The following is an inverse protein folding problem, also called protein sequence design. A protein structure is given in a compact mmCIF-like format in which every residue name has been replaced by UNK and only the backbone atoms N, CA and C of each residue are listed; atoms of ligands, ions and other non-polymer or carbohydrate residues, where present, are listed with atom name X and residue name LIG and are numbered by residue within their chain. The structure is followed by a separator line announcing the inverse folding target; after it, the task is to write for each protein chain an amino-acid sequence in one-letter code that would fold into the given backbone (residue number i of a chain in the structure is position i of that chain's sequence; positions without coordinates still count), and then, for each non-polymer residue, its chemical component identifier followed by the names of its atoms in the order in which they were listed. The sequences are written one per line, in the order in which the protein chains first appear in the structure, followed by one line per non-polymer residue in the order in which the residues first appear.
data_IF_440846721531
#
_entry.id   IF_440846721531
#
_cell.length_a   1.000
_cell.length_b   1.000
_cell.length_c   1.000
_cell.angle_alpha   90.00
_cell.angle_beta   90.00
_cell.angle_gamma   90.00
#
_symmetry.space_group_name_H-M   'P 1'
#
loop_
_entity.id
_entity.type
_entity.pdbx_description
1 polymer ?
#
# COMPACT_ATOMS: atom_id res chain seq x y z
N UNK A 1 33.71 -49.01 -23.08
CA UNK A 1 34.17 -47.91 -22.39
C UNK A 1 32.92 -46.55 -21.87
N UNK A 2 33.00 -46.88 -21.00
CA UNK A 2 32.07 -45.74 -20.68
C UNK A 2 32.51 -44.14 -20.88
N UNK A 3 32.01 -43.09 -21.59
CA UNK A 3 32.39 -41.89 -21.55
C UNK A 3 31.06 -41.38 -20.44
N UNK A 4 31.53 -40.97 -19.52
CA UNK A 4 30.93 -40.25 -18.29
C UNK A 4 29.50 -39.04 -19.05
N UNK A 5 28.47 -39.16 -18.75
CA UNK A 5 27.61 -38.26 -17.93
C UNK A 5 28.06 -37.13 -17.12
N UNK A 6 28.79 -36.51 -18.07
CA UNK A 6 29.19 -35.30 -16.74
C UNK A 6 27.80 -34.51 -16.45
N UNK A 7 27.03 -34.61 -15.36
CA UNK A 7 26.39 -33.50 -15.33
C UNK A 7 26.74 -32.17 -14.87
N UNK A 8 25.89 -31.22 -15.52
CA UNK A 8 27.07 -30.01 -15.77
C UNK A 8 27.26 -29.07 -13.86
N UNK A 9 28.17 -28.70 -13.69
CA UNK A 9 28.52 -28.56 -12.39
C UNK A 9 27.30 -27.72 -11.41
N UNK A 10 26.86 -27.95 -10.34
CA UNK A 10 26.24 -27.33 -9.61
C UNK A 10 26.24 -25.57 -9.54
N UNK A 11 27.42 -25.12 -9.40
CA UNK A 11 27.64 -23.52 -9.66
C UNK A 11 26.73 -22.69 -10.90
N UNK A 12 26.43 -23.52 -11.55
CA UNK A 12 25.38 -23.09 -12.62
C UNK A 12 24.33 -21.99 -12.39
N UNK A 13 23.14 -23.44 -11.54
CA UNK A 13 22.61 -23.11 -10.63
C UNK A 13 22.59 -22.15 -9.30
N UNK A 14 24.07 -21.73 -8.94
CA UNK A 14 23.61 -21.13 -8.07
C UNK A 14 24.45 -19.45 -7.85
N UNK A 15 24.58 -19.28 -9.61
CA UNK A 15 24.98 -17.77 -9.67
C UNK A 15 23.65 -17.56 -10.45
N UNK A 16 22.67 -18.19 -11.09
CA UNK A 16 21.28 -17.85 -11.50
C UNK A 16 20.55 -17.44 -10.51
N UNK A 17 20.37 -17.96 -9.52
CA UNK A 17 19.47 -17.13 -8.16
C UNK A 17 20.07 -15.62 -7.89
N UNK A 18 21.29 -15.32 -7.91
CA UNK A 18 21.79 -13.47 -7.60
C UNK A 18 21.84 -12.68 -9.24
N UNK A 19 21.06 -12.64 -9.76
CA UNK A 19 21.25 -11.83 -11.06
C UNK A 19 20.07 -11.09 -11.83
N UNK A 20 18.78 -10.97 -10.67
CA UNK A 20 17.80 -10.61 -10.89
C UNK A 20 17.60 -9.15 -9.55
N UNK A 21 17.73 -7.98 -10.29
CA UNK A 21 17.50 -7.12 -9.36
C UNK A 21 16.11 -7.27 -8.50
N UNK A 22 15.76 -7.64 -7.57
CA UNK A 22 14.62 -7.87 -7.12
C UNK A 22 13.83 -6.69 -7.42
N UNK A 23 12.35 -7.22 -7.64
CA UNK A 23 11.76 -5.78 -7.86
C UNK A 23 11.50 -4.53 -6.94
N UNK A 24 11.60 -3.44 -7.31
CA UNK A 24 11.52 -2.16 -6.14
C UNK A 24 11.11 -2.29 -5.11
N UNK A 25 9.91 -3.21 -5.06
CA UNK A 25 8.73 -3.99 -4.18
C UNK A 25 9.67 -4.25 -3.05
N UNK A 26 10.03 -5.87 -3.47
CA UNK A 26 11.13 -6.28 -2.48
C UNK A 26 12.52 -5.99 -2.42
N UNK A 27 12.91 -4.84 -2.27
CA UNK A 27 14.09 -4.12 -1.73
C UNK A 27 13.33 -2.91 -1.07
N UNK A 28 12.11 -2.44 -0.95
CA UNK A 28 11.34 -2.48 0.10
C UNK A 28 10.95 -2.89 1.01
N UNK A 29 10.55 -4.13 0.85
CA UNK A 29 10.09 -5.21 1.71
C UNK A 29 11.25 -5.61 2.55
N UNK A 30 12.71 -6.14 1.86
CA UNK A 30 13.73 -6.09 2.61
C UNK A 30 14.24 -4.95 3.50
N UNK A 31 13.98 -3.99 2.77
CA UNK A 31 14.33 -2.43 3.73
C UNK A 31 13.52 -2.44 5.23
N UNK A 32 12.06 -3.16 4.69
CA UNK A 32 11.11 -3.22 6.29
C UNK A 32 11.33 -4.49 6.85
N UNK A 33 11.77 -5.67 6.33
CA UNK A 33 11.90 -6.05 7.00
C UNK A 33 13.57 -6.33 7.71
N UNK A 34 14.48 -5.71 7.50
CA UNK A 34 15.46 -5.57 7.99
C UNK A 34 15.36 -3.94 9.25
N UNK A 35 14.60 -3.21 8.79
CA UNK A 35 14.10 -2.07 9.86
C UNK A 35 13.42 -2.47 11.42
N UNK A 36 12.87 -3.82 11.51
CA UNK A 36 13.09 -4.85 12.72
C UNK A 36 14.66 -4.95 13.39
N UNK A 37 15.10 -3.88 14.28
CA UNK A 37 14.72 -3.65 15.51
C UNK A 37 15.56 -2.52 16.22
N UNK A 38 15.92 -1.65 15.47
CA UNK A 38 16.37 -0.17 16.31
C UNK A 38 15.51 0.67 15.60
N UNK A 39 14.64 1.98 16.24
CA UNK A 39 13.92 3.15 16.69
C UNK A 39 13.39 3.54 15.43
N UNK A 40 12.44 2.96 14.58
CA UNK A 40 11.40 3.62 14.12
C UNK A 40 11.09 5.26 14.98
N UNK A 41 11.32 5.88 14.99
CA UNK A 41 10.80 7.35 15.03
C UNK A 41 9.22 7.49 15.03
N UNK A 42 8.27 8.29 15.76
CA UNK A 42 6.68 8.38 15.70
C UNK A 42 6.43 8.17 14.07
N UNK A 43 7.04 9.50 13.67
CA UNK A 43 6.74 9.34 12.07
C UNK A 43 6.97 8.61 10.78
N UNK A 44 7.85 7.68 11.16
CA UNK A 44 8.41 6.71 10.73
C UNK A 44 7.43 5.56 10.78
N UNK A 45 6.88 5.66 11.91
CA UNK A 45 5.98 4.49 12.61
C UNK A 45 4.54 4.40 11.84
N UNK A 46 4.18 6.00 12.08
CA UNK A 46 3.22 6.39 11.67
C UNK A 46 3.44 6.53 9.91
N UNK A 47 4.27 6.09 8.88
CA UNK A 47 3.92 6.49 7.39
C UNK A 47 4.17 4.71 7.01
N UNK A 48 4.55 3.95 8.02
CA UNK A 48 4.27 2.44 7.73
C UNK A 48 3.41 1.89 7.83
N UNK A 49 2.15 2.63 9.20
CA UNK A 49 1.36 2.09 9.15
C UNK A 49 0.30 2.63 8.13
N UNK A 50 0.40 3.77 7.47
CA UNK A 50 -0.40 4.08 6.09
C UNK A 50 -0.18 3.27 5.07
N UNK A 51 1.22 2.70 5.08
CA UNK A 51 1.46 1.79 4.14
C UNK A 51 0.90 0.51 3.91
N UNK A 52 1.12 -0.25 5.54
CA UNK A 52 0.49 -1.46 5.83
C UNK A 52 -1.28 -1.33 5.41
N UNK A 53 -1.56 -0.37 6.35
CA UNK A 53 -3.36 -0.14 6.26
C UNK A 53 -3.93 -0.48 4.37
N UNK A 54 -2.76 0.18 3.72
CA UNK A 54 -3.24 0.00 2.09
C UNK A 54 -3.12 -1.17 1.97
N UNK A 55 -2.08 -1.70 1.75
CA UNK A 55 -1.89 -3.36 1.42
C UNK A 55 -2.60 -4.25 2.38
N UNK A 56 -2.90 -3.73 3.45
CA UNK A 56 -4.07 -5.07 4.25
C UNK A 56 -5.51 -4.94 3.76
N UNK A 57 -5.97 -3.75 2.84
CA UNK A 57 -7.38 -3.87 1.99
C UNK A 57 -6.85 -4.23 0.85
N UNK A 58 -6.01 -3.65 -0.27
CA UNK A 58 -5.75 -3.94 -1.82
C UNK A 58 -5.46 -5.60 -2.20
N UNK A 59 -6.26 -5.64 -3.23
CA UNK A 59 -5.80 -7.03 -3.74
C UNK A 59 -6.54 -7.94 -3.16
N UNK A 60 -7.41 -7.63 -2.36
CA UNK A 60 -8.38 -9.09 -2.18
C UNK A 60 -9.49 -9.02 -3.31
N UNK A 61 -9.18 -8.00 -4.19
CA UNK A 61 -10.29 -8.11 -5.51
C UNK A 61 -9.29 -7.38 -6.86
N UNK A 62 -9.25 -8.13 -7.74
CA UNK A 62 -8.51 -7.21 -8.96
C UNK A 62 -6.92 -6.99 -8.40
N UNK A 63 -6.30 -5.91 -8.50
CA UNK A 63 -4.75 -5.42 -9.03
C UNK A 63 -4.46 -5.44 -7.12
N UNK A 64 -3.40 -5.86 -7.31
CA UNK A 64 -2.66 -5.47 -5.47
C UNK A 64 -2.34 -4.03 -5.25
N UNK A 65 -2.45 -3.70 -6.26
CA UNK A 65 -1.71 -1.95 -6.44
C UNK A 65 -2.71 -0.96 -6.42
N UNK A 66 -3.63 -1.45 -6.69
CA UNK A 66 -5.43 -0.43 -6.17
C UNK A 66 -5.73 -0.69 -5.31
N UNK A 67 -6.77 0.01 -4.52
CA UNK A 67 -7.85 -0.77 -4.29
C UNK A 67 -9.20 -0.22 -4.99
N UNK A 68 -10.26 -1.82 -5.08
CA UNK A 68 -11.55 -1.32 -5.47
C UNK A 68 -12.33 -0.71 -4.34
N UNK A 69 -13.30 -0.54 -5.24
CA UNK A 69 -14.47 0.81 -4.40
C UNK A 69 -15.11 -0.30 -3.27
N UNK A 70 -14.92 -1.49 -3.27
CA UNK A 70 -15.34 -2.67 -2.33
C UNK A 70 -14.54 -2.84 -1.06
N UNK A 71 -13.41 -2.63 -1.25
CA UNK A 71 -12.03 -2.43 -0.43
C UNK A 71 -11.69 -1.11 0.07
N UNK A 72 -11.79 -0.21 -0.87
CA UNK A 72 -11.69 1.36 0.15
C UNK A 72 -13.11 1.32 0.86
N UNK A 73 -13.97 0.72 0.53
CA UNK A 73 -15.58 1.02 1.82
C UNK A 73 -15.12 0.72 2.95
N UNK A 74 -14.80 -0.67 2.88
CA UNK A 74 -13.96 -2.04 3.68
C UNK A 74 -12.88 -1.07 4.82
N UNK A 75 -12.20 -0.42 3.79
CA UNK A 75 -10.87 -0.04 5.02
C UNK A 75 -11.23 1.40 5.62
N UNK A 76 -12.17 2.10 5.26
CA UNK A 76 -13.16 3.43 5.97
C UNK A 76 -13.81 2.61 6.82
N UNK A 77 -14.61 1.55 6.79
CA UNK A 77 -15.25 1.25 7.76
C UNK A 77 -14.78 0.57 8.95
N UNK A 78 -13.10 -0.05 8.56
CA UNK A 78 -12.85 -0.78 9.88
C UNK A 78 -11.55 0.15 10.26
N UNK A 79 -10.90 0.75 9.62
CA UNK A 79 -9.70 2.12 9.83
C UNK A 79 -9.95 3.60 10.30
N UNK A 80 -11.35 4.16 9.94
CA UNK A 80 -11.55 5.41 10.41
C UNK A 80 -12.94 5.39 11.05
N UNK A 81 -13.08 5.98 12.39
CA UNK A 81 -14.47 6.08 13.15
C UNK A 81 -15.42 6.89 12.49
N UNK A 82 -15.20 7.92 11.44
CA UNK A 82 -16.12 8.25 10.28
C UNK A 82 -16.75 7.44 9.42
N UNK A 83 -16.46 6.38 9.16
CA UNK A 83 -17.06 4.83 8.83
C UNK A 83 -18.64 4.88 9.16
N UNK A 84 -18.62 4.60 10.55
CA UNK A 84 -19.91 4.57 11.21
C UNK A 84 -20.93 5.43 10.46
N UNK A 85 -20.34 7.06 10.43
CA UNK A 85 -21.07 8.46 10.51
C UNK A 85 -21.35 8.18 8.62
N UNK A 86 -20.59 7.87 7.63
CA UNK A 86 -20.41 7.65 6.63
C UNK A 86 -21.37 6.56 5.75
N UNK A 87 -22.57 7.42 4.95
CA UNK A 87 -23.66 6.34 4.65
C UNK A 87 -22.58 5.86 3.29
N UNK A 88 -23.34 4.53 2.44
CA UNK A 88 -22.83 4.17 1.42
C UNK A 88 -22.92 5.14 0.48
N UNK A 89 -23.97 5.66 0.32
CA UNK A 89 -23.65 6.79 -0.87
C UNK A 89 -22.39 8.35 -0.90
N UNK A 90 -22.17 8.21 0.50
CA UNK A 90 -20.78 9.14 0.53
C UNK A 90 -19.46 8.79 0.30
N UNK A 91 -18.99 6.81 0.56
CA UNK A 91 -18.29 6.58 0.23
C UNK A 91 -18.01 6.24 -1.44
N UNK A 92 -19.36 6.02 -2.49
CA UNK A 92 -19.62 6.34 -3.49
C UNK A 92 -19.02 7.70 -4.02
N UNK A 93 -19.67 9.04 -3.54
CA UNK A 93 -19.12 10.15 -3.73
C UNK A 93 -17.72 10.23 -3.08
N UNK A 94 -17.24 9.89 -2.32
CA UNK A 94 -15.37 10.10 -2.18
C UNK A 94 -14.56 8.95 -3.14
N UNK A 95 -15.05 8.24 -3.72
CA UNK A 95 -14.38 6.89 -4.50
C UNK A 95 -14.79 7.72 -5.77
N UNK A 96 -15.35 8.50 -6.26
CA UNK A 96 -15.51 10.04 -7.00
C UNK A 96 -14.53 10.63 -7.77
N UNK A 97 -14.00 10.99 -6.20
CA UNK A 97 -13.27 12.32 -5.96
C UNK A 97 -12.05 12.11 -5.52
N UNK A 98 -11.45 10.15 -5.02
CA UNK A 98 -10.35 9.82 -5.41
C UNK A 98 -10.31 9.73 -6.42
N UNK A 99 -10.91 8.86 -7.21
CA UNK A 99 -10.37 8.23 -8.52
C UNK A 99 -9.96 9.24 -9.28
N UNK A 100 -9.25 10.08 -9.86
CA UNK A 100 -8.22 11.24 -10.76
C UNK A 100 -8.55 11.17 -12.20
N UNK A 101 -7.95 9.67 -12.70
CA UNK A 101 -7.97 9.05 -13.97
C UNK A 101 -9.00 8.05 -14.37
N UNK A 102 -9.90 8.29 -13.63
CA UNK A 102 -11.56 7.47 -13.82
C UNK A 102 -11.44 5.71 -14.20
N UNK A 103 -10.60 5.41 -13.79
CA UNK A 103 -10.24 3.84 -14.03
C UNK A 103 -10.80 3.01 -13.07
N UNK A 104 -11.97 3.66 -12.16
CA UNK A 104 -12.70 2.75 -11.37
C UNK A 104 -12.15 2.03 -10.02
N UNK A 105 -10.66 2.51 -10.14
CA UNK A 105 -9.57 1.63 -9.06
C UNK A 105 -9.23 3.13 -8.29
N UNK A 106 -8.47 3.13 -6.83
CA UNK A 106 -8.09 3.76 -6.14
C UNK A 106 -6.31 3.30 -6.10
N UNK A 107 -5.51 4.28 -6.68
CA UNK A 107 -4.03 3.84 -6.67
C UNK A 107 -2.99 4.50 -5.37
N UNK A 108 -2.22 3.81 -4.90
CA UNK A 108 -1.41 4.61 -3.77
C UNK A 108 -1.60 5.79 -3.42
N UNK A 109 -1.41 6.39 -4.51
CA UNK A 109 -0.78 7.95 -4.95
C UNK A 109 -2.37 8.79 -4.78
N UNK A 110 -3.41 8.43 -4.96
CA UNK A 110 -4.81 8.92 -4.91
C UNK A 110 -5.39 8.52 -3.63
N UNK A 111 -5.17 7.89 -2.67
CA UNK A 111 -5.40 7.05 -1.53
C UNK A 111 -4.45 8.24 -0.60
N UNK A 112 -3.06 8.33 -0.83
CA UNK A 112 -2.30 9.54 0.00
C UNK A 112 -2.92 10.78 -0.06
N UNK A 113 -3.57 11.24 -1.15
CA UNK A 113 -4.67 12.59 -1.13
C UNK A 113 -5.53 12.82 -0.38
N UNK A 114 -6.47 11.61 0.08
CA UNK A 114 -7.54 11.20 0.23
C UNK A 114 -7.23 11.68 2.29
N UNK A 115 -5.29 10.80 2.49
CA UNK A 115 -5.05 10.79 3.56
C UNK A 115 -4.88 12.47 4.29
N UNK A 116 -3.86 13.13 3.32
CA UNK A 116 -3.43 14.55 3.45
C UNK A 116 -4.47 15.34 3.68
N UNK A 117 -6.21 15.17 2.90
CA UNK A 117 -7.17 15.49 3.43
C UNK A 117 -7.43 15.59 4.45
N UNK A 118 -7.65 14.34 5.18
CA UNK A 118 -8.43 13.94 6.24
C UNK A 118 -7.21 14.57 7.59
N UNK A 119 -5.79 14.51 7.37
CA UNK A 119 -4.88 15.14 8.09
C UNK A 119 -5.15 16.85 8.07
N UNK A 120 -5.95 17.76 7.40
CA UNK A 120 -5.93 18.89 7.42
C UNK A 120 -7.40 18.79 8.12
N UNK A 121 -8.37 18.00 7.94
CA UNK A 121 -9.80 18.28 8.55
C UNK A 121 -9.68 18.19 10.31
N UNK A 122 -8.17 17.41 10.76
CA UNK A 122 -8.20 16.61 12.22
C UNK A 122 -7.37 18.23 12.56
N UNK A 123 -6.86 18.66 11.83
CA UNK A 123 -5.86 19.92 12.31
C UNK A 123 -6.80 21.13 12.26
N UNK A 124 -7.55 21.46 13.32
CA UNK A 124 -8.02 22.75 13.81
C UNK A 124 -7.80 23.48 13.48
N UNK A 125 -6.10 24.11 13.22
CA UNK A 125 -5.56 25.54 12.53
C UNK A 125 -6.03 25.85 11.12
N UNK A 126 -6.29 24.50 10.36
CA UNK A 126 -6.56 24.89 9.06
C UNK A 126 -7.79 25.02 8.46
N UNK A 127 -8.86 24.88 9.47
CA UNK A 127 -10.19 24.95 9.22
C UNK A 127 -10.35 26.68 9.09
N UNK A 128 -11.03 26.77 8.09
CA UNK A 128 -11.60 28.55 7.67
C UNK A 128 -12.37 28.74 9.26
N UNK A 129 -12.39 29.73 9.56
CA UNK A 129 -12.99 30.40 10.63
C UNK A 129 -14.87 30.21 10.61
N UNK A 130 -15.43 29.68 10.72
CA UNK A 130 -16.91 29.50 10.44
C UNK A 130 -17.57 30.78 11.04
N UNK A 131 -17.97 31.52 9.96
CA UNK A 131 -18.56 32.88 9.24
C UNK A 131 -20.10 32.66 9.29
#
# INVERSE_FOLDING_TARGET
MQKSDREPPLLYLHVQLMETPPPPFLLFQTILSGLSESMETPLEKALATLVCTFHKYSGKEGDKFTLSKQELKELIKQELALGEKMKDRGIDKLMESLDKDQNNEIDFKEYTGFLTALCMSYNQFFQPDAK
#
